data_IF_772730968172
#
_entry.id   IF_772730968172
#
_cell.length_a   1.000
_cell.length_b   1.000
_cell.length_c   1.000
_cell.angle_alpha   90.00
_cell.angle_beta   90.00
_cell.angle_gamma   90.00
#
_symmetry.space_group_name_H-M   'P 1'
#
loop_
_entity.id
_entity.type
_entity.pdbx_description
1 polymer ?
#
# COMPACT_ATOMS: atom_id res chain seq x y z
N UNK A 1 27.78 11.38 42.23
CA UNK A 1 28.65 12.32 42.41
C UNK A 1 27.70 12.52 40.66
N UNK A 2 27.29 13.81 40.74
CA UNK A 2 26.64 14.66 39.54
C UNK A 2 26.08 13.72 38.48
N UNK A 3 24.54 13.71 38.31
CA UNK A 3 24.27 13.78 37.17
C UNK A 3 24.18 15.35 36.87
N UNK A 4 24.61 15.78 35.79
CA UNK A 4 24.77 17.18 35.34
C UNK A 4 23.41 17.01 34.64
N UNK A 5 22.61 17.75 35.18
CA UNK A 5 21.24 18.71 34.46
C UNK A 5 21.85 19.20 33.64
N UNK A 6 21.53 18.11 32.34
CA UNK A 6 21.92 18.86 30.77
C UNK A 6 20.55 19.99 30.67
N UNK A 7 20.93 22.08 31.08
CA UNK A 7 20.03 22.61 30.78
C UNK A 7 19.08 22.36 29.73
N UNK A 8 17.89 22.13 29.82
CA UNK A 8 17.01 21.92 28.44
C UNK A 8 17.00 23.74 27.97
N UNK A 9 17.62 24.17 26.78
CA UNK A 9 16.94 25.36 26.84
C UNK A 9 15.59 25.43 26.17
N UNK A 10 15.19 26.47 26.72
CA UNK A 10 13.76 26.46 26.68
C UNK A 10 13.60 27.34 25.52
N UNK A 11 13.37 27.20 24.07
CA UNK A 11 12.74 28.28 23.30
C UNK A 11 11.71 29.11 22.92
N UNK A 12 11.73 30.28 22.94
CA UNK A 12 10.34 30.87 22.42
C UNK A 12 9.64 30.41 21.27
N UNK A 13 8.28 30.92 20.62
CA UNK A 13 8.01 30.10 19.75
C UNK A 13 8.74 30.83 18.09
N UNK A 14 9.71 31.89 18.39
CA UNK A 14 9.99 32.62 17.35
C UNK A 14 12.13 32.15 17.44
N UNK A 15 11.96 31.81 18.37
CA UNK A 15 13.37 31.21 18.40
C UNK A 15 13.06 29.41 18.07
N UNK A 16 12.27 28.91 18.27
CA UNK A 16 11.67 27.76 17.96
C UNK A 16 11.16 27.70 16.08
N UNK A 17 10.59 28.15 15.74
CA UNK A 17 10.91 28.75 14.04
C UNK A 17 11.86 28.97 13.68
N UNK A 18 12.63 30.09 14.33
CA UNK A 18 14.00 30.58 13.63
C UNK A 18 14.93 29.13 13.58
N UNK A 19 14.90 28.17 14.29
CA UNK A 19 16.03 27.23 14.50
C UNK A 19 15.53 25.99 13.62
N UNK A 20 13.84 25.94 13.57
CA UNK A 20 13.61 24.65 12.63
C UNK A 20 13.32 25.05 11.14
N UNK A 21 13.09 26.22 11.21
CA UNK A 21 12.66 26.61 9.78
C UNK A 21 11.40 26.91 9.30
N UNK A 22 10.73 26.26 10.74
CA UNK A 22 9.24 26.79 10.29
C UNK A 22 8.51 28.27 10.39
N UNK A 23 7.26 28.62 10.15
CA UNK A 23 6.63 29.86 11.05
C UNK A 23 6.14 29.33 12.11
N UNK A 24 6.02 30.41 12.97
CA UNK A 24 5.51 30.49 14.28
C UNK A 24 3.83 29.97 14.01
N UNK A 25 3.18 30.30 12.76
CA UNK A 25 1.84 29.78 12.49
C UNK A 25 1.99 28.28 12.53
N UNK A 26 2.50 27.89 11.48
CA UNK A 26 3.31 26.49 11.62
C UNK A 26 3.48 25.71 13.05
N UNK A 27 3.74 25.72 13.93
CA UNK A 27 4.46 25.12 15.13
C UNK A 27 2.68 25.69 15.95
N UNK A 28 1.74 26.24 15.99
CA UNK A 28 0.06 26.64 16.11
C UNK A 28 -0.48 25.76 15.81
N UNK A 29 -0.36 25.96 14.34
CA UNK A 29 -0.72 24.31 13.57
C UNK A 29 -0.69 23.12 14.35
N UNK A 30 0.43 22.88 14.41
CA UNK A 30 1.32 21.64 14.80
C UNK A 30 0.66 21.06 16.06
N UNK A 31 0.43 22.14 17.20
CA UNK A 31 0.13 21.93 18.43
C UNK A 31 -1.29 21.65 18.45
N UNK A 32 -2.14 22.71 17.54
CA UNK A 32 -3.80 22.17 17.43
C UNK A 32 -3.89 21.06 16.76
N UNK A 33 -3.13 20.12 16.38
CA UNK A 33 -2.94 18.65 15.73
C UNK A 33 -2.71 17.58 16.72
N UNK A 34 -2.17 18.05 17.85
CA UNK A 34 -1.64 17.07 18.73
C UNK A 34 -0.04 16.47 18.26
N UNK A 35 0.50 17.50 17.73
CA UNK A 35 1.73 16.98 17.01
C UNK A 35 2.69 17.26 17.99
N UNK A 36 2.37 18.63 18.90
CA UNK A 36 3.53 19.03 19.53
C UNK A 36 3.06 19.22 21.02
N UNK A 37 3.58 19.17 21.79
CA UNK A 37 3.08 19.93 23.54
C UNK A 37 3.70 20.33 24.06
N UNK A 38 3.80 22.27 23.57
CA UNK A 38 4.98 23.00 24.10
C UNK A 38 4.74 23.20 25.94
N UNK A 39 5.70 23.40 26.67
CA UNK A 39 5.07 23.98 28.00
C UNK A 39 5.01 25.23 27.85
N UNK A 40 4.85 26.24 29.27
CA UNK A 40 4.11 27.22 29.60
C UNK A 40 4.66 27.95 30.65
N UNK A 41 4.94 29.48 30.43
CA UNK A 41 5.29 29.67 31.61
C UNK A 41 3.60 30.19 32.24
N UNK A 42 3.87 30.90 33.02
CA UNK A 42 2.73 31.47 34.25
C UNK A 42 2.20 32.52 33.44
N UNK A 43 2.20 33.17 32.40
CA UNK A 43 1.83 34.35 31.66
C UNK A 43 1.20 33.66 30.27
N UNK A 44 1.34 32.16 30.63
CA UNK A 44 0.85 31.40 29.39
C UNK A 44 1.62 31.45 28.05
N UNK A 45 3.02 31.95 28.10
CA UNK A 45 3.58 32.12 26.65
C UNK A 45 4.14 30.53 26.55
N UNK A 46 4.09 30.37 25.43
CA UNK A 46 4.82 28.72 24.96
C UNK A 46 6.54 28.20 24.57
N UNK A 47 6.92 27.47 25.48
CA UNK A 47 8.23 27.36 25.07
C UNK A 47 8.22 25.57 25.14
N UNK A 48 9.12 26.18 23.72
CA UNK A 48 9.57 24.54 23.14
C UNK A 48 11.24 24.02 23.68
N UNK A 49 10.71 22.90 24.18
CA UNK A 49 11.94 22.28 24.55
C UNK A 49 12.68 21.38 23.39
N UNK A 50 13.77 20.76 24.10
CA UNK A 50 14.62 19.54 22.87
C UNK A 50 13.75 18.56 22.29
N UNK A 51 12.51 18.25 23.30
CA UNK A 51 12.13 17.27 22.73
C UNK A 51 10.74 17.82 21.64
N UNK A 52 10.22 18.88 21.85
CA UNK A 52 9.38 19.47 20.78
C UNK A 52 9.95 19.97 19.00
N UNK A 53 11.54 19.92 19.85
CA UNK A 53 12.08 20.54 18.17
C UNK A 53 12.27 19.11 17.63
N UNK A 54 12.92 17.29 18.51
CA UNK A 54 12.90 16.32 17.91
C UNK A 54 11.11 16.11 17.35
N UNK A 55 10.68 15.81 17.83
CA UNK A 55 9.35 16.16 17.37
C UNK A 55 9.09 16.77 16.14
N UNK A 56 9.38 18.25 15.96
CA UNK A 56 8.97 18.62 14.40
C UNK A 56 9.92 18.27 13.57
N UNK A 57 10.72 17.69 13.86
CA UNK A 57 11.48 17.04 13.02
C UNK A 57 11.43 15.67 12.42
N UNK A 58 10.89 15.19 12.76
CA UNK A 58 10.26 13.72 12.93
C UNK A 58 8.85 14.35 11.92
N UNK A 59 8.22 14.98 12.32
CA UNK A 59 6.87 15.87 11.16
C UNK A 59 7.36 16.18 10.06
N UNK A 60 8.70 17.03 10.15
CA UNK A 60 8.76 17.35 8.57
C UNK A 60 9.11 17.00 7.59
N UNK A 61 10.36 15.48 8.33
CA UNK A 61 10.72 14.36 7.51
C UNK A 61 9.40 13.71 6.86
N UNK A 62 8.53 12.89 7.86
CA UNK A 62 7.21 12.52 7.78
C UNK A 62 6.62 13.56 6.12
N UNK A 63 6.67 14.95 6.53
CA UNK A 63 5.62 15.97 5.16
C UNK A 63 6.22 15.66 4.27
N UNK A 64 7.71 15.96 4.08
CA UNK A 64 8.79 15.70 2.96
C UNK A 64 8.03 14.25 2.14
N UNK A 65 8.19 12.81 2.69
CA UNK A 65 7.72 12.02 2.33
C UNK A 65 6.30 11.85 1.79
N UNK A 66 5.30 13.10 1.86
CA UNK A 66 3.96 12.95 1.20
C UNK A 66 2.95 12.45 2.22
N UNK A 67 3.13 12.63 3.51
CA UNK A 67 1.86 12.28 4.38
C UNK A 67 1.22 13.34 4.65
N UNK A 68 -0.04 13.27 5.61
CA UNK A 68 -0.46 14.32 5.62
C UNK A 68 -0.51 14.44 7.49
N UNK A 69 -0.87 16.21 8.04
CA UNK A 69 -0.76 15.99 9.33
C UNK A 69 -1.75 15.09 10.07
N UNK A 70 -3.06 14.72 9.68
CA UNK A 70 -3.45 13.23 10.20
C UNK A 70 -2.96 12.25 10.58
N UNK A 71 -2.28 11.74 9.47
CA UNK A 71 -1.91 10.71 9.13
C UNK A 71 -0.19 10.60 10.07
N UNK A 72 0.37 11.92 10.17
CA UNK A 72 1.62 12.05 10.73
C UNK A 72 1.46 11.66 12.54
N UNK A 73 0.19 12.46 12.75
CA UNK A 73 -0.44 12.25 13.91
C UNK A 73 -0.87 10.75 14.83
N UNK A 74 -1.36 10.08 13.95
CA UNK A 74 -2.03 8.96 14.28
C UNK A 74 -0.46 7.70 14.45
N UNK A 75 0.50 8.38 13.58
CA UNK A 75 1.58 7.64 13.42
C UNK A 75 2.67 7.88 14.70
N UNK A 76 2.61 8.86 15.25
CA UNK A 76 3.04 9.50 16.24
C UNK A 76 2.56 9.21 17.33
N UNK A 77 1.68 8.60 17.74
CA UNK A 77 0.69 8.39 18.89
C UNK A 77 1.23 7.27 19.26
N UNK A 78 1.86 6.19 18.66
CA UNK A 78 2.96 4.90 19.32
C UNK A 78 2.06 3.66 18.98
N UNK A 79 2.18 3.74 17.49
CA UNK A 79 2.36 2.37 17.19
C UNK A 79 3.84 2.27 16.29
N UNK A 80 4.86 1.60 16.34
CA UNK A 80 5.89 1.53 15.51
C UNK A 80 5.80 0.58 14.50
N UNK A 81 4.62 -0.63 14.33
CA UNK A 81 4.17 -1.16 13.57
C UNK A 81 3.57 -0.44 12.19
N UNK A 82 2.92 0.28 12.33
CA UNK A 82 2.33 1.24 11.71
C UNK A 82 2.87 1.96 10.65
N UNK A 83 4.27 2.83 11.55
CA UNK A 83 5.24 3.47 10.85
C UNK A 83 5.56 2.83 9.46
N UNK A 84 6.21 1.58 9.63
CA UNK A 84 6.82 1.02 8.75
C UNK A 84 5.88 0.27 7.62
N UNK A 85 4.30 0.08 8.11
CA UNK A 85 3.56 -0.46 6.85
C UNK A 85 2.92 1.01 6.24
N UNK A 86 2.96 2.07 6.65
CA UNK A 86 2.46 3.14 6.21
C UNK A 86 3.55 4.01 5.24
N UNK A 87 4.64 3.92 5.56
CA UNK A 87 6.12 4.01 4.61
C UNK A 87 5.80 3.52 3.81
N UNK A 88 5.70 2.04 3.70
CA UNK A 88 6.07 0.74 2.93
C UNK A 88 4.82 1.17 1.88
N UNK A 89 3.28 1.91 2.30
CA UNK A 89 1.96 2.48 1.08
C UNK A 89 2.55 3.22 0.55
N UNK A 90 3.32 4.36 1.27
CA UNK A 90 3.59 5.87 0.58
C UNK A 90 4.80 5.63 -0.24
N UNK A 91 5.99 4.73 -0.25
CA UNK A 91 6.67 4.36 -0.76
C UNK A 91 5.99 3.57 -2.52
N UNK A 92 5.18 2.85 -2.15
CA UNK A 92 4.36 2.21 -3.23
C UNK A 92 3.31 3.58 -3.73
N UNK A 93 3.09 4.45 -3.48
CA UNK A 93 1.96 4.76 -4.00
C UNK A 93 3.18 5.79 -4.75
N UNK A 94 4.46 6.30 -4.06
CA UNK A 94 4.87 7.51 -5.02
C UNK A 94 6.01 6.05 -6.45
N UNK A 95 6.53 4.83 -6.09
CA UNK A 95 7.22 4.31 -7.13
C UNK A 95 5.88 4.29 -8.22
N UNK A 96 4.72 3.96 -7.94
CA UNK A 96 3.58 4.34 -8.83
C UNK A 96 3.72 5.29 -9.65
N UNK A 97 3.26 5.97 -9.08
CA UNK A 97 3.47 7.91 -9.86
C UNK A 97 5.10 8.28 -10.50
N UNK A 98 5.94 7.49 -10.06
CA UNK A 98 7.38 7.45 -10.49
C UNK A 98 7.26 6.63 -11.63
N UNK A 99 7.02 5.59 -11.83
CA UNK A 99 6.68 5.16 -13.22
C UNK A 99 5.78 5.49 -13.99
N UNK A 100 5.00 6.23 -13.93
CA UNK A 100 3.69 7.35 -14.98
C UNK A 100 4.16 8.17 -15.23
N UNK A 101 5.08 8.81 -14.02
CA UNK A 101 6.12 10.42 -14.85
C UNK A 101 6.82 10.02 -15.61
N UNK A 102 7.47 8.76 -15.47
CA UNK A 102 8.40 8.12 -16.86
C UNK A 102 7.94 7.60 -17.94
N UNK A 103 7.32 7.01 -18.25
CA UNK A 103 5.86 6.90 -18.72
C UNK A 103 5.85 8.06 -19.85
N UNK A 104 4.99 8.88 -19.05
CA UNK A 104 4.78 9.91 -19.85
C UNK A 104 5.82 10.43 -20.41
N UNK A 105 6.95 11.32 -19.39
CA UNK A 105 8.29 11.37 -20.24
C UNK A 105 8.75 10.53 -21.35
N UNK A 106 8.57 9.33 -21.35
CA UNK A 106 9.10 8.90 -22.20
C UNK A 106 7.78 9.07 -23.91
N UNK A 107 6.99 8.96 -23.91
CA UNK A 107 5.54 9.54 -24.48
C UNK A 107 6.07 10.67 -24.92
N UNK A 108 6.23 11.87 -24.09
CA UNK A 108 6.34 13.41 -24.60
C UNK A 108 7.69 13.21 -25.50
N UNK A 109 9.15 12.73 -24.76
CA UNK A 109 10.24 12.21 -25.83
C UNK A 109 10.00 11.79 -27.09
N UNK A 110 8.67 11.12 -27.00
CA UNK A 110 8.46 10.37 -28.55
C UNK A 110 7.54 11.18 -29.52
N UNK A 111 7.01 11.63 -28.79
CA UNK A 111 6.36 13.03 -29.82
C UNK A 111 6.31 13.94 -30.14
N UNK A 112 8.01 14.30 -29.03
CA UNK A 112 8.63 15.90 -29.55
C UNK A 112 9.85 15.22 -30.82
N UNK A 113 10.14 14.11 -30.60
CA UNK A 113 11.07 13.64 -32.28
C UNK A 113 10.01 13.34 -33.02
N UNK A 114 9.21 12.95 -32.98
CA UNK A 114 7.69 12.62 -34.61
C UNK A 114 7.28 13.96 -34.46
N UNK A 115 7.21 14.94 -33.88
CA UNK A 115 6.78 16.94 -34.03
C UNK A 115 7.85 17.24 -34.99
N UNK A 116 8.97 17.01 -34.80
CA UNK A 116 10.16 17.16 -35.82
C UNK A 116 9.80 16.79 -37.26
N UNK A 117 9.26 16.22 -37.71
CA UNK A 117 8.78 15.41 -38.83
C UNK A 117 7.75 15.75 -39.19
N UNK A 118 6.48 16.53 -38.47
CA UNK A 118 5.05 16.69 -38.99
C UNK A 118 4.46 16.00 -38.08
N UNK A 119 3.69 15.99 -36.85
CA UNK A 119 2.68 14.99 -36.24
C UNK A 119 1.42 14.70 -36.64
N UNK A 120 1.23 13.54 -37.17
CA UNK A 120 -0.30 13.01 -37.62
C UNK A 120 -1.16 12.81 -36.14
N UNK A 121 -2.28 13.08 -37.30
CA UNK A 121 -3.28 11.87 -35.92
C UNK A 121 -3.14 10.81 -35.98
N UNK A 122 -2.88 9.80 -36.50
CA UNK A 122 -2.55 8.88 -36.80
C UNK A 122 -1.15 8.33 -35.74
N UNK A 123 0.21 8.46 -35.76
CA UNK A 123 1.06 9.00 -34.73
C UNK A 123 0.49 9.20 -33.26
N UNK A 124 -0.64 9.82 -33.06
CA UNK A 124 -0.79 10.24 -32.01
C UNK A 124 -1.54 8.79 -31.35
N UNK A 125 -2.66 8.43 -32.26
CA UNK A 125 -3.26 6.93 -32.14
C UNK A 125 -2.53 5.65 -31.95
N UNK A 126 -1.42 5.94 -32.77
CA UNK A 126 0.00 4.53 -32.21
C UNK A 126 0.75 4.51 -31.12
N UNK A 127 0.63 6.00 -31.07
CA UNK A 127 1.53 5.92 -29.62
C UNK A 127 0.72 6.02 -28.10
N UNK A 128 -1.08 5.73 -28.33
CA UNK A 128 -1.73 5.49 -27.48
C UNK A 128 -1.93 4.43 -27.20
N UNK A 129 -1.90 3.52 -28.34
CA UNK A 129 -2.07 2.57 -28.63
C UNK A 129 -0.92 1.42 -28.00
N UNK A 130 0.69 2.00 -28.30
CA UNK A 130 1.42 1.73 -27.82
C UNK A 130 2.24 1.71 -25.88
N UNK A 131 1.62 2.49 -25.65
CA UNK A 131 1.58 3.13 -24.15
C UNK A 131 0.71 2.34 -23.40
N UNK A 132 -0.24 1.90 -24.09
CA UNK A 132 -1.10 0.56 -23.60
C UNK A 132 -1.23 -1.34 -23.92
N UNK A 133 -0.06 -1.31 -24.56
CA UNK A 133 0.35 -2.46 -24.97
C UNK A 133 1.23 -3.41 -23.84
N UNK A 134 0.43 -4.03 -23.24
CA UNK A 134 0.83 -4.85 -22.95
C UNK A 134 -0.71 -5.34 -22.37
N UNK A 135 -1.38 -5.89 -22.69
CA UNK A 135 -2.43 -7.24 -22.41
C UNK A 135 -3.52 -7.00 -21.54
N UNK A 136 -4.03 -5.49 -21.00
CA UNK A 136 -5.76 -5.24 -20.55
C UNK A 136 -6.43 -5.91 -22.22
N UNK A 137 -7.53 -6.47 -21.77
CA UNK A 137 -8.53 -6.86 -23.13
C UNK A 137 -9.16 -5.18 -22.58
N UNK A 138 -9.46 -5.02 -23.81
CA UNK A 138 -10.40 -3.41 -23.93
C UNK A 138 -11.75 -3.33 -22.26
N UNK A 139 -11.68 -4.03 -22.12
CA UNK A 139 -12.56 -4.87 -21.14
C UNK A 139 -11.96 -3.94 -19.32
N UNK A 140 -10.73 -4.56 -19.24
CA UNK A 140 -9.65 -4.32 -18.31
C UNK A 140 -9.41 -2.84 -18.04
N UNK A 141 -8.88 -2.41 -19.36
CA UNK A 141 -8.49 -0.82 -19.34
C UNK A 141 -9.57 0.18 -18.78
N UNK A 142 -10.78 -0.32 -19.55
CA UNK A 142 -12.37 0.22 -19.53
C UNK A 142 -12.48 -0.11 -17.56
N UNK A 143 -12.00 -1.38 -17.54
CA UNK A 143 -12.73 -1.22 -15.71
C UNK A 143 -11.86 0.09 -15.13
N UNK A 144 -10.65 -0.19 -15.51
CA UNK A 144 -9.49 1.08 -14.49
C UNK A 144 -10.21 1.80 -14.86
N UNK A 145 -10.56 2.42 -15.78
CA UNK A 145 -11.09 4.33 -16.15
C UNK A 145 -12.29 4.11 -14.84
N UNK A 146 -13.47 3.26 -15.27
CA UNK A 146 -14.64 3.13 -14.32
C UNK A 146 -13.96 3.53 -12.58
N UNK A 147 -13.35 2.41 -12.49
CA UNK A 147 -12.85 2.42 -10.94
C UNK A 147 -12.51 3.20 -10.55
N UNK A 148 -11.88 3.95 -11.46
CA UNK A 148 -11.05 5.60 -11.00
C UNK A 148 -12.00 6.87 -10.68
N UNK A 149 -12.97 6.36 -11.40
CA UNK A 149 -14.28 7.77 -11.43
C UNK A 149 -14.04 8.56 -10.04
N UNK A 150 -14.58 9.96 -9.89
CA UNK A 150 -14.73 10.20 -8.38
C UNK A 150 -15.96 9.54 -8.12
N UNK A 151 -16.14 9.21 -6.79
CA UNK A 151 -17.65 8.28 -6.10
C UNK A 151 -18.18 9.18 -5.09
N UNK A 152 -19.32 9.32 -5.45
CA UNK A 152 -20.05 10.32 -4.29
C UNK A 152 -20.47 9.55 -3.24
N UNK A 153 -20.43 9.75 -2.11
CA UNK A 153 -21.33 9.16 -0.92
C UNK A 153 -22.56 9.09 -0.64
N UNK A 154 -23.34 8.24 -0.55
CA UNK A 154 -25.09 8.24 -0.29
C UNK A 154 -25.01 8.17 1.77
N UNK A 155 -25.93 8.48 1.82
CA UNK A 155 -26.44 8.01 3.55
C UNK A 155 -27.25 7.05 3.36
N UNK A 156 -27.10 6.32 3.36
CA UNK A 156 -27.81 4.56 3.79
C UNK A 156 -28.60 4.47 5.18
N UNK A 157 -29.66 3.89 5.57
CA UNK A 157 -30.05 3.56 7.14
C UNK A 157 -28.92 2.66 8.09
N UNK A 158 -27.91 3.17 9.03
CA UNK A 158 -27.12 2.57 9.93
C UNK A 158 -27.67 0.93 10.46
N UNK A 159 -29.15 0.89 10.58
CA UNK A 159 -29.49 -0.47 11.00
C UNK A 159 -29.18 -1.56 9.37
N UNK A 160 -29.37 -0.82 8.39
CA UNK A 160 -29.24 -2.45 7.22
C UNK A 160 -27.78 -2.33 7.02
N UNK A 161 -26.81 -1.67 7.59
CA UNK A 161 -25.38 -2.18 7.68
C UNK A 161 -25.12 -3.95 8.10
N UNK A 162 -25.79 -3.87 8.91
CA UNK A 162 -25.78 -5.33 10.06
C UNK A 162 -26.01 -6.75 8.71
N UNK A 163 -26.72 -6.30 7.51
CA UNK A 163 -26.96 -7.36 6.47
C UNK A 163 -25.36 -7.44 5.97
N UNK A 164 -24.66 -6.93 5.75
CA UNK A 164 -22.90 -6.70 5.03
C UNK A 164 -22.59 -7.72 6.14
N UNK A 165 -22.99 -7.32 7.06
CA UNK A 165 -21.57 -8.25 8.52
C UNK A 165 -21.52 -9.61 8.32
N UNK A 166 -20.30 -9.90 7.71
CA UNK A 166 -19.94 -11.04 7.80
C UNK A 166 -18.31 -11.85 7.54
N UNK A 167 -18.21 -12.89 7.58
CA UNK A 167 -17.11 -13.69 7.02
C UNK A 167 -17.17 -14.28 5.21
N UNK A 168 -16.15 -13.79 4.87
CA UNK A 168 -15.52 -13.96 2.91
C UNK A 168 -14.88 -14.41 2.28
N UNK A 169 -15.27 -15.33 1.64
CA UNK A 169 -14.07 -16.41 1.37
C UNK A 169 -13.73 -16.09 -0.30
N UNK A 170 -12.54 -15.68 -0.70
CA UNK A 170 -12.46 -15.12 -1.83
C UNK A 170 -12.06 -16.10 -3.68
N UNK A 171 -12.13 -16.21 -3.93
CA UNK A 171 -11.98 -17.79 -5.15
C UNK A 171 -10.23 -18.16 -5.78
N UNK A 172 -9.75 -17.04 -4.73
CA UNK A 172 -8.14 -17.28 -4.71
C UNK A 172 -7.99 -17.63 -3.23
N UNK A 173 -8.80 -18.04 -2.48
CA UNK A 173 -8.63 -18.70 -1.43
C UNK A 173 -8.71 -17.20 -0.25
N UNK A 174 -8.59 -15.89 -0.42
CA UNK A 174 -8.19 -14.99 0.66
C UNK A 174 -9.35 -14.86 1.40
N UNK A 175 -9.13 -14.65 2.74
CA UNK A 175 -10.80 -14.35 3.53
C UNK A 175 -10.53 -13.04 4.00
N UNK A 176 -12.01 -12.45 3.49
CA UNK A 176 -11.68 -11.06 4.02
C UNK A 176 -13.25 -10.98 5.47
N UNK A 177 -13.36 -9.96 5.76
CA UNK A 177 -13.86 -9.62 6.98
C UNK A 177 -14.57 -8.03 6.67
N UNK A 178 -16.36 -8.03 6.88
CA UNK A 178 -17.31 -6.89 6.94
C UNK A 178 -17.99 -7.27 8.42
N UNK A 179 -17.64 -5.81 9.19
CA UNK A 179 -18.23 -5.25 10.06
C UNK A 179 -18.81 -3.92 10.43
N UNK A 180 -19.27 -4.06 11.50
CA UNK A 180 -19.64 -2.60 11.57
C UNK A 180 -18.96 -1.94 13.26
N UNK A 181 -18.70 -0.37 12.68
CA UNK A 181 -18.07 0.02 14.43
C UNK A 181 -18.45 1.60 14.18
N UNK A 182 -19.20 2.08 15.56
CA UNK A 182 -19.86 3.56 15.29
C UNK A 182 -20.67 3.83 14.15
N UNK A 183 -21.48 2.53 13.73
CA UNK A 183 -22.50 3.29 12.83
C UNK A 183 -22.04 3.57 11.08
N UNK A 184 -20.72 2.54 11.26
CA UNK A 184 -20.15 2.89 10.11
C UNK A 184 -19.54 1.44 9.14
N UNK A 185 -19.65 0.79 8.06
CA UNK A 185 -19.09 -0.49 7.73
C UNK A 185 -17.74 -0.31 7.67
N UNK A 186 -16.83 -1.57 7.65
CA UNK A 186 -15.11 -1.86 7.89
C UNK A 186 -15.14 -3.26 7.18
N UNK A 187 -14.42 -3.23 6.22
CA UNK A 187 -14.33 -4.17 5.32
C UNK A 187 -12.46 -4.27 5.45
N UNK A 188 -12.05 -5.62 5.74
CA UNK A 188 -10.58 -6.30 6.09
C UNK A 188 -10.94 -7.06 5.27
N UNK A 189 -9.10 -7.07 4.53
CA UNK A 189 -8.89 -8.65 3.92
C UNK A 189 -7.33 -9.14 5.00
N UNK A 190 -7.87 -10.50 5.07
CA UNK A 190 -6.38 -11.31 5.68
C UNK A 190 -5.51 -10.82 5.48
N UNK A 191 -4.40 -10.00 6.71
CA UNK A 191 -3.20 -9.57 6.97
C UNK A 191 -3.21 -8.19 6.77
N UNK A 192 -4.76 -7.53 5.99
CA UNK A 192 -4.38 -6.03 6.34
C UNK A 192 -5.15 -5.55 7.22
N UNK A 193 -4.81 -3.72 7.06
CA UNK A 193 -5.98 -3.40 7.85
C UNK A 193 -7.02 -3.22 7.74
N UNK A 194 -8.09 -3.07 8.16
CA UNK A 194 -9.76 -2.64 7.78
C UNK A 194 -9.93 -0.88 7.50
N UNK A 195 -10.69 -0.76 6.81
CA UNK A 195 -10.81 0.34 6.01
C UNK A 195 -12.65 0.70 5.93
N UNK A 196 -13.28 2.01 6.03
CA UNK A 196 -14.28 2.43 6.28
C UNK A 196 -14.53 2.26 4.89
N UNK A 197 -16.02 1.42 4.67
CA UNK A 197 -16.66 1.44 2.86
C UNK A 197 -17.87 2.12 3.17
N UNK A 198 -17.67 2.94 2.01
CA UNK A 198 -18.78 4.09 1.73
C UNK A 198 -19.82 4.02 0.95
N UNK A 199 -20.78 4.04 1.43
CA UNK A 199 -22.09 3.60 0.54
C UNK A 199 -22.22 4.91 -0.98
N UNK A 200 -22.16 3.84 -1.91
CA UNK A 200 -22.60 4.66 -3.24
C UNK A 200 -23.93 4.68 -3.40
N UNK A 201 -24.48 3.11 -3.47
CA UNK A 201 -26.13 3.00 -3.83
C UNK A 201 -26.25 1.44 -2.84
N UNK A 202 -27.50 1.46 -2.76
CA UNK A 202 -28.14 -0.08 -2.05
C UNK A 202 -26.95 -1.01 -2.58
N UNK A 203 -26.20 -1.76 -1.76
CA UNK A 203 -25.35 -3.21 -1.78
C UNK A 203 -24.40 -2.58 -2.60
N UNK A 204 -23.61 -0.82 -2.68
CA UNK A 204 -22.49 -0.67 -3.52
C UNK A 204 -21.68 0.11 -2.68
N UNK A 205 -20.89 0.07 -2.40
CA UNK A 205 -19.57 0.73 -1.53
C UNK A 205 -18.29 0.79 -2.04
N UNK A 206 -17.51 2.13 -1.68
CA UNK A 206 -16.42 2.49 -2.62
C UNK A 206 -15.01 2.65 -1.30
N UNK A 207 -14.21 2.59 -1.60
CA UNK A 207 -13.03 3.35 -0.34
C UNK A 207 -12.86 4.62 -0.92
N UNK A 208 -12.00 5.59 0.38
CA UNK A 208 -11.83 6.30 -0.34
C UNK A 208 -10.18 6.65 -0.47
N UNK A 209 -9.82 5.61 0.04
CA UNK A 209 -8.09 5.35 -0.30
C UNK A 209 -7.42 4.87 -0.90
N UNK A 210 -8.31 4.37 -1.79
CA UNK A 210 -7.80 3.87 -2.91
C UNK A 210 -9.59 3.53 -4.15
N UNK A 211 -8.88 3.09 -5.61
CA UNK A 211 -9.87 3.31 -6.88
C UNK A 211 -10.51 1.96 -6.03
N UNK A 212 -11.00 1.54 -5.44
CA UNK A 212 -11.91 0.15 -5.26
C UNK A 212 -13.25 0.35 -4.31
N UNK A 213 -14.06 -1.00 -5.38
CA UNK A 213 -15.31 -0.90 -5.11
C UNK A 213 -15.99 -1.95 -4.59
N UNK A 214 -16.67 -2.25 -3.21
CA UNK A 214 -17.59 -3.52 -2.70
C UNK A 214 -18.89 -3.50 -3.11
N UNK A 215 -19.11 -4.36 -4.32
CA UNK A 215 -20.49 -5.01 -4.69
C UNK A 215 -20.92 -5.99 -3.65
N UNK A 216 -21.83 -6.07 -2.78
CA UNK A 216 -22.85 -6.81 -2.28
C UNK A 216 -23.99 -7.63 -3.21
N UNK A 217 -23.82 -9.27 -3.31
CA UNK A 217 -24.66 -10.26 -4.26
C UNK A 217 -25.70 -10.38 -2.79
N UNK A 218 -27.40 -10.51 -3.30
CA UNK A 218 -28.03 -10.83 -2.68
C UNK A 218 -28.78 -11.98 -3.17
N UNK A 219 -28.84 -13.13 -2.62
CA UNK A 219 -29.74 -14.61 -2.76
C UNK A 219 -31.21 -14.08 -3.42
N UNK A 220 -32.12 -14.88 -3.38
CA UNK A 220 -33.56 -14.46 -3.83
C UNK A 220 -34.10 -14.66 -3.05
N UNK A 221 -33.88 -15.08 -1.46
CA UNK A 221 -34.61 -14.77 -0.75
C UNK A 221 -34.22 -12.84 0.22
N UNK A 222 -33.30 -11.97 -0.37
CA UNK A 222 -32.47 -10.59 0.15
C UNK A 222 -31.66 -10.98 0.91
N UNK A 223 -30.84 -12.06 1.15
CA UNK A 223 -29.68 -12.05 2.11
C UNK A 223 -28.57 -11.90 1.46
N UNK A 224 -27.83 -11.60 1.69
CA UNK A 224 -26.46 -11.36 1.39
C UNK A 224 -25.62 -12.87 1.51
N UNK A 225 -25.77 -13.10 0.17
CA UNK A 225 -24.90 -14.27 0.02
C UNK A 225 -23.27 -14.37 -0.40
N UNK A 226 -23.17 -13.01 -0.63
CA UNK A 226 -21.50 -12.80 -1.26
C UNK A 226 -20.90 -11.42 -1.56
N UNK A 227 -19.49 -10.95 -2.06
CA UNK A 227 -19.37 -9.63 -2.47
C UNK A 227 -18.57 -9.72 -3.47
N UNK A 228 -18.25 -8.83 -4.71
CA UNK A 228 -17.22 -8.75 -5.28
C UNK A 228 -16.49 -7.39 -5.13
N UNK A 229 -15.47 -8.07 -4.71
CA UNK A 229 -14.12 -6.65 -5.06
C UNK A 229 -13.84 -5.88 -6.31
N UNK A 230 -14.20 -4.74 -6.48
CA UNK A 230 -13.54 -4.57 -7.80
C UNK A 230 -12.04 -3.38 -7.64
N UNK A 231 -11.17 -3.59 -7.90
CA UNK A 231 -9.87 -3.30 -8.33
C UNK A 231 -9.10 -3.31 -8.89
N UNK A 232 -8.15 -1.99 -9.73
CA UNK A 232 -7.18 -2.30 -10.36
C UNK A 232 -7.47 -3.04 -11.77
N UNK A 233 -9.02 -2.72 -12.53
CA UNK A 233 -9.64 -3.35 -13.12
C UNK A 233 -10.14 -4.97 -13.10
N UNK A 234 -9.82 -5.73 -12.03
CA UNK A 234 -9.91 -6.73 -11.49
C UNK A 234 -11.24 -6.76 -11.26
N UNK A 235 -12.14 -8.05 -10.75
CA UNK A 235 -13.36 -8.51 -10.06
C UNK A 235 -13.37 -9.63 -9.13
N UNK A 236 -13.19 -9.31 -7.98
CA UNK A 236 -12.96 -10.47 -7.25
C UNK A 236 -13.75 -11.15 -6.63
N UNK A 237 -14.50 -12.33 -6.87
CA UNK A 237 -15.60 -13.00 -5.87
C UNK A 237 -15.14 -13.16 -4.34
N UNK A 238 -16.17 -13.16 -3.89
CA UNK A 238 -16.30 -13.71 -2.69
C UNK A 238 -17.43 -14.20 -2.35
N UNK A 239 -17.52 -15.57 -1.75
CA UNK A 239 -18.98 -15.88 -0.98
C UNK A 239 -19.10 -15.67 0.28
N UNK A 240 -20.05 -15.67 0.54
CA UNK A 240 -20.19 -15.48 2.50
C UNK A 240 -20.05 -17.25 2.80
N UNK A 241 -18.97 -17.07 4.17
CA UNK A 241 -18.80 -18.32 4.79
C UNK A 241 -19.19 -18.05 6.51
N UNK A 242 -19.12 -19.15 6.74
CA UNK A 242 -19.43 -19.50 8.44
C UNK A 242 -18.96 -18.45 9.11
N UNK A 243 -19.31 -17.91 10.39
CA UNK A 243 -18.98 -17.20 11.10
C UNK A 243 -17.51 -17.42 11.75
N UNK A 244 -16.48 -16.96 12.12
CA UNK A 244 -15.23 -17.08 12.57
C UNK A 244 -14.57 -17.68 11.46
N UNK A 245 -14.49 -17.53 10.01
CA UNK A 245 -13.36 -18.33 8.97
C UNK A 245 -12.35 -17.57 9.31
N UNK A 246 -12.79 -15.93 9.64
CA UNK A 246 -11.98 -14.80 9.50
C UNK A 246 -10.79 -15.11 10.67
N UNK A 247 -11.43 -14.94 12.13
CA UNK A 247 -10.48 -15.56 12.77
C UNK A 247 -9.76 -16.63 13.06
N UNK A 248 -10.36 -17.58 12.30
CA UNK A 248 -9.61 -18.90 12.13
C UNK A 248 -8.03 -18.94 10.90
N UNK A 249 -8.77 -18.11 10.17
CA UNK A 249 -7.64 -17.56 8.75
C UNK A 249 -6.29 -17.00 9.90
N UNK A 250 -6.95 -15.76 10.67
CA UNK A 250 -6.30 -14.66 11.19
C UNK A 250 -5.10 -15.49 12.35
N UNK A 251 -6.14 -16.28 13.13
CA UNK A 251 -5.05 -17.06 14.53
C UNK A 251 -4.21 -18.62 13.62
N UNK A 252 -4.19 -18.89 12.35
CA UNK A 252 -3.25 -19.36 11.42
C UNK A 252 -2.07 -18.82 10.87
N UNK A 253 -2.77 -17.05 10.39
CA UNK A 253 -1.74 -16.48 10.01
C UNK A 253 -0.51 -16.38 11.14
N UNK A 254 -1.52 -15.65 12.23
CA UNK A 254 -0.55 -15.04 13.53
C UNK A 254 0.47 -16.39 14.14
N UNK A 255 -0.40 -17.56 14.07
CA UNK A 255 0.42 -19.06 14.42
C UNK A 255 2.07 -18.95 13.55
N UNK A 256 1.61 -18.44 11.99
CA UNK A 256 2.90 -18.67 11.41
C UNK A 256 3.82 -18.24 11.16
N UNK A 257 3.54 -16.65 11.04
CA UNK A 257 4.26 -15.57 11.52
C UNK A 257 5.40 -15.37 13.25
N UNK A 258 4.29 -16.58 14.10
CA UNK A 258 5.49 -16.83 15.31
C UNK A 258 6.24 -18.14 15.12
N UNK A 259 5.66 -18.87 14.36
CA UNK A 259 6.98 -20.08 13.95
C UNK A 259 7.73 -19.87 12.99
N UNK A 260 7.60 -18.70 12.35
CA UNK A 260 8.60 -18.25 11.39
C UNK A 260 9.00 -18.78 10.61
N UNK A 261 7.94 -19.91 9.83
CA UNK A 261 8.08 -21.17 8.89
C UNK A 261 7.51 -20.46 7.39
N UNK A 262 8.57 -20.57 6.26
CA UNK A 262 7.96 -20.15 4.82
C UNK A 262 6.97 -21.33 4.58
N UNK A 263 6.37 -21.07 3.57
CA UNK A 263 5.47 -22.22 2.49
C UNK A 263 6.40 -23.18 2.10
N UNK A 264 6.10 -24.00 2.02
CA UNK A 264 6.84 -24.82 1.42
C UNK A 264 7.14 -24.62 -0.20
N UNK A 265 8.45 -24.76 -0.05
CA UNK A 265 8.87 -24.60 -1.57
C UNK A 265 9.25 -23.16 -2.01
N UNK A 266 9.03 -22.40 -1.06
CA UNK A 266 8.76 -20.73 -1.52
C UNK A 266 10.08 -20.33 -2.14
N UNK A 267 11.34 -20.70 -1.38
CA UNK A 267 12.69 -20.44 -1.61
C UNK A 267 12.65 -20.62 -3.21
N UNK A 268 12.26 -21.78 -3.84
CA UNK A 268 12.68 -22.40 -5.27
C UNK A 268 11.49 -21.28 -5.58
N UNK A 269 10.23 -21.02 -5.86
CA UNK A 269 9.45 -20.44 -6.29
C UNK A 269 10.22 -18.97 -6.25
N UNK A 270 10.57 -18.59 -5.67
CA UNK A 270 11.29 -17.34 -5.70
C UNK A 270 12.10 -17.50 -6.50
N UNK A 271 13.32 -18.11 -7.15
CA UNK A 271 14.25 -18.33 -7.86
C UNK A 271 13.70 -18.41 -9.29
N UNK A 272 12.56 -19.02 -9.59
CA UNK A 272 11.99 -18.84 -10.51
C UNK A 272 11.35 -17.92 -10.90
N UNK A 273 11.25 -17.22 -10.48
CA UNK A 273 10.21 -15.93 -10.45
C UNK A 273 11.20 -14.98 -11.08
N UNK A 274 12.79 -14.69 -9.81
CA UNK A 274 13.63 -14.31 -10.34
C UNK A 274 14.37 -14.45 -11.75
N UNK A 275 14.38 -15.41 -12.12
CA UNK A 275 14.66 -16.26 -13.75
C UNK A 275 13.44 -15.54 -14.50
N UNK A 276 12.73 -15.54 -14.57
CA UNK A 276 11.79 -15.34 -15.27
C UNK A 276 11.53 -13.49 -15.66
N UNK A 277 11.68 -13.30 -14.37
CA UNK A 277 11.74 -11.63 -14.86
C UNK A 277 12.69 -11.17 -15.46
N UNK A 278 14.45 -11.64 -14.93
CA UNK A 278 14.99 -11.34 -15.59
C UNK A 278 15.24 -11.83 -17.01
N UNK A 279 14.73 -12.87 -17.65
CA UNK A 279 14.36 -12.88 -18.71
C UNK A 279 13.39 -12.19 -19.69
N UNK A 280 12.38 -11.86 -18.82
CA UNK A 280 11.59 -10.86 -19.59
C UNK A 280 10.14 -11.46 -19.73
N UNK A 281 10.13 -12.47 -18.77
CA UNK A 281 8.82 -13.61 -19.18
C UNK A 281 8.02 -13.75 -18.43
N UNK A 282 6.78 -14.18 -18.08
CA UNK A 282 5.70 -14.18 -16.94
C UNK A 282 5.12 -15.51 -17.11
N UNK A 283 5.20 -16.51 -16.18
CA UNK A 283 4.80 -17.82 -16.42
C UNK A 283 3.29 -17.51 -16.14
N UNK A 284 1.74 -17.62 -16.42
CA UNK A 284 0.55 -17.37 -16.53
C UNK A 284 -0.14 -18.21 -14.94
N UNK A 285 0.33 -19.43 -15.06
CA UNK A 285 -0.30 -20.47 -14.26
C UNK A 285 0.62 -20.30 -13.13
N UNK A 286 1.27 -19.85 -12.82
CA UNK A 286 2.25 -19.52 -11.25
C UNK A 286 1.56 -18.31 -10.51
N UNK A 287 1.23 -17.55 -10.98
CA UNK A 287 0.67 -16.37 -10.61
C UNK A 287 -0.92 -16.17 -10.40
N UNK A 288 -1.34 -15.74 -9.61
CA UNK A 288 -3.16 -15.38 -10.10
C UNK A 288 -3.24 -14.21 -10.94
N UNK A 289 -4.27 -13.84 -11.60
CA UNK A 289 -4.37 -13.41 -12.78
C UNK A 289 -4.11 -11.77 -12.42
N UNK A 290 -4.64 -11.58 -10.92
CA UNK A 290 -4.35 -9.65 -10.78
C UNK A 290 -2.52 -9.46 -10.85
N UNK A 291 -1.94 -10.58 -9.98
CA UNK A 291 -0.72 -10.55 -9.52
C UNK A 291 0.58 -10.46 -11.05
N UNK A 292 0.02 -11.63 -12.39
CA UNK A 292 -0.24 -11.71 -13.25
C UNK A 292 0.42 -10.37 -14.16
N UNK A 293 -0.60 -9.52 -14.34
CA UNK A 293 -0.92 -8.59 -14.74
C UNK A 293 0.09 -7.53 -14.19
N UNK A 294 0.30 -7.37 -13.23
CA UNK A 294 1.22 -6.18 -11.92
C UNK A 294 2.48 -6.79 -12.03
N UNK A 295 2.81 -7.88 -12.48
CA UNK A 295 4.00 -8.26 -12.77
C UNK A 295 4.62 -7.86 -14.15
N UNK A 296 3.71 -8.31 -15.28
CA UNK A 296 4.04 -7.53 -16.69
C UNK A 296 3.89 -6.36 -17.10
N UNK A 297 3.39 -5.31 -16.50
CA UNK A 297 3.49 -4.24 -16.70
C UNK A 297 4.92 -3.82 -15.98
N UNK A 298 5.13 -4.58 -14.98
CA UNK A 298 6.52 -3.88 -14.46
C UNK A 298 7.54 -4.45 -15.04
N UNK A 299 7.74 -5.35 -15.01
CA UNK A 299 8.36 -6.49 -16.10
C UNK A 299 9.80 -5.67 -16.96
N UNK A 300 9.79 -4.83 -17.25
CA UNK A 300 10.39 -4.17 -18.61
C UNK A 300 11.40 -3.43 -17.12
N UNK A 301 11.21 -3.04 -16.03
CA UNK A 301 11.44 -2.12 -14.88
C UNK A 301 12.30 -3.04 -14.36
N UNK A 302 11.62 -4.37 -13.71
CA UNK A 302 12.26 -4.99 -12.93
C UNK A 302 13.12 -5.75 -13.31
N UNK A 303 13.48 -6.37 -14.95
CA UNK A 303 14.19 -6.99 -15.86
C UNK A 303 15.45 -5.62 -15.84
N UNK A 304 15.43 -4.81 -16.21
CA UNK A 304 16.61 -3.53 -16.04
C UNK A 304 17.12 -3.55 -14.33
N UNK A 305 16.72 -3.57 -13.61
CA UNK A 305 17.19 -3.49 -12.37
C UNK A 305 17.94 -4.82 -11.80
N UNK A 306 17.43 -6.18 -12.34
CA UNK A 306 18.10 -7.25 -12.22
C UNK A 306 19.15 -7.18 -12.98
N UNK A 307 19.10 -7.07 -14.31
CA UNK A 307 20.20 -6.67 -14.95
C UNK A 307 21.79 -5.90 -14.44
N UNK A 308 20.77 -4.88 -13.97
CA UNK A 308 21.75 -3.68 -13.64
C UNK A 308 23.09 -4.56 -11.86
N UNK A 309 21.67 -5.34 -11.01
CA UNK A 309 22.29 -6.17 -9.99
C UNK A 309 23.07 -7.39 -10.26
N UNK A 310 23.29 -7.99 -11.59
CA UNK A 310 23.53 -9.16 -12.38
C UNK A 310 23.18 -10.27 -11.87
N UNK A 311 23.85 -11.62 -11.75
CA UNK A 311 23.18 -12.87 -10.90
C UNK A 311 23.12 -13.47 -10.50
N UNK A 312 22.01 -13.77 -9.39
CA UNK A 312 21.67 -14.15 -8.21
C UNK A 312 22.58 -15.20 -7.99
N UNK A 313 23.26 -14.65 -6.27
CA UNK A 313 24.30 -15.55 -5.54
C UNK A 313 23.78 -16.28 -4.54
N UNK A 314 22.93 -16.05 -3.71
CA UNK A 314 21.95 -16.30 -2.43
C UNK A 314 20.73 -16.03 -1.94
N UNK A 315 20.14 -16.48 -1.40
CA UNK A 315 18.53 -16.74 -1.18
C UNK A 315 18.53 -17.08 0.21
N UNK A 316 18.64 -15.86 1.34
CA UNK A 316 18.20 -16.51 2.66
C UNK A 316 16.97 -16.10 3.27
N UNK A 317 16.28 -16.65 3.52
CA UNK A 317 15.26 -16.92 4.02
C UNK A 317 15.45 -15.89 5.80
N UNK A 318 14.36 -14.73 5.74
CA UNK A 318 14.68 -13.83 6.66
C UNK A 318 13.16 -14.12 7.70
N UNK A 319 12.42 -14.09 7.20
CA UNK A 319 11.10 -14.66 8.42
C UNK A 319 9.54 -13.90 7.74
N UNK A 320 8.55 -14.46 8.36
CA UNK A 320 7.16 -13.91 7.96
C UNK A 320 6.88 -12.88 8.24
N UNK A 321 6.43 -11.99 7.33
CA UNK A 321 5.97 -10.80 7.56
C UNK A 321 4.81 -10.61 7.86
N UNK A 322 4.56 -9.79 8.76
CA UNK A 322 2.85 -9.33 9.47
C UNK A 322 1.49 -9.86 8.70
N UNK A 323 1.91 -9.72 7.67
CA UNK A 323 1.10 -9.46 6.22
C UNK A 323 1.15 -11.10 5.77
N UNK A 324 1.81 -12.35 6.72
CA UNK A 324 1.80 -13.26 5.55
C UNK A 324 3.25 -13.37 4.66
N UNK A 325 3.64 -12.52 4.36
CA UNK A 325 4.08 -12.55 2.99
C UNK A 325 5.96 -13.46 3.61
N UNK A 326 6.69 -14.44 2.56
CA UNK A 326 7.73 -14.89 3.22
C UNK A 326 8.56 -14.16 2.65
N UNK A 327 9.56 -13.08 3.44
CA UNK A 327 10.63 -12.72 3.67
C UNK A 327 11.73 -12.90 3.29
N UNK A 328 12.69 -12.69 2.41
CA UNK A 328 13.86 -13.26 1.35
C UNK A 328 15.54 -11.84 1.71
N UNK A 329 15.95 -12.16 1.97
CA UNK A 329 17.09 -11.27 1.46
C UNK A 329 17.62 -12.02 0.22
N UNK A 330 18.28 -11.27 -0.94
CA UNK A 330 18.35 -12.02 -2.19
C UNK A 330 19.71 -11.31 -2.53
N UNK A 331 20.34 -11.70 -2.87
CA UNK A 331 22.25 -11.11 -2.54
C UNK A 331 22.14 -11.48 -4.73
N UNK A 332 22.90 -10.50 -4.96
CA UNK A 332 22.57 -10.60 -6.35
C UNK A 332 24.67 -9.82 -6.77
N UNK A 333 24.95 -10.38 -7.90
CA UNK A 333 26.50 -10.02 -8.15
C UNK A 333 26.99 -8.35 -7.49
N UNK A 334 26.14 -7.46 -7.44
CA UNK A 334 26.48 -6.12 -7.96
C UNK A 334 25.51 -5.42 -6.66
N UNK A 335 24.55 -6.66 -6.00
CA UNK A 335 23.63 -5.15 -4.61
C UNK A 335 23.06 -6.43 -4.03
N UNK A 336 21.85 -6.55 -3.22
CA UNK A 336 21.37 -6.96 -2.20
C UNK A 336 19.87 -6.03 -2.26
N UNK A 337 18.99 -6.92 -2.03
CA UNK A 337 17.38 -6.91 -2.07
C UNK A 337 16.97 -7.64 -1.27
N UNK A 338 15.42 -7.00 -0.43
CA UNK A 338 14.42 -8.46 -0.17
C UNK A 338 13.41 -8.25 -0.89
N UNK A 339 12.98 -9.22 -0.85
CA UNK A 339 11.98 -9.64 -1.72
C UNK A 339 10.74 -10.67 -0.70
N UNK A 340 9.39 -10.11 -0.81
CA UNK A 340 9.05 -10.48 -0.12
C UNK A 340 7.24 -11.20 -1.16
N UNK A 341 7.20 -12.79 -0.70
CA UNK A 341 6.21 -13.59 -1.83
C UNK A 341 4.97 -13.61 -1.17
N UNK A 342 4.05 -13.93 -1.13
CA UNK A 342 2.41 -14.69 -0.56
C UNK A 342 1.48 -15.48 -1.59
N UNK A 343 1.55 -16.69 -1.09
CA UNK A 343 0.48 -17.86 -1.81
C UNK A 343 -1.01 -17.12 -1.55
N UNK A 344 -1.68 -17.88 -3.06
CA UNK A 344 -2.82 -17.97 -2.56
C UNK A 344 -3.19 -19.53 -2.05
N UNK A 345 -4.55 -19.97 -1.63
CA UNK A 345 -5.07 -20.98 -1.30
C UNK A 345 -4.44 -22.42 -2.01
N UNK A 346 -4.59 -22.29 -3.33
CA UNK A 346 -4.69 -22.72 -4.62
C UNK A 346 -2.67 -23.26 -4.75
N UNK A 347 -2.30 -22.59 -4.26
CA UNK A 347 -0.14 -22.45 -4.03
C UNK A 347 -0.21 -21.23 -5.25
N UNK A 348 -0.45 -21.09 -6.26
CA UNK A 348 -0.48 -19.69 -6.90
C UNK A 348 0.54 -18.52 -6.16
N UNK A 349 1.06 -17.67 -6.80
CA UNK A 349 1.23 -16.35 -6.04
C UNK A 349 0.30 -15.43 -6.51
N UNK A 350 0.14 -14.38 -5.14
CA UNK A 350 -1.13 -13.43 -5.01
C UNK A 350 -0.39 -12.23 -4.62
N UNK A 351 0.45 -12.32 -4.05
CA UNK A 351 1.69 -11.15 -3.81
C UNK A 351 3.37 -11.75 -4.10
N UNK A 352 3.52 -10.06 -4.34
CA UNK A 352 5.14 -10.16 -5.02
C UNK A 352 5.64 -9.16 -4.69
N UNK A 353 6.51 -8.83 -4.14
CA UNK A 353 7.54 -7.49 -3.87
C UNK A 353 8.53 -7.44 -4.19
N UNK A 354 9.68 -6.31 -4.17
CA UNK A 354 11.06 -6.23 -4.00
C UNK A 354 11.05 -4.79 -3.57
N UNK A 355 11.81 -4.47 -2.39
CA UNK A 355 12.76 -3.49 -2.04
C UNK A 355 14.13 -3.48 -1.57
N UNK A 356 14.91 -2.43 -1.48
CA UNK A 356 15.99 -2.11 -1.00
C UNK A 356 16.63 -3.08 0.34
N UNK A 357 16.95 -4.06 0.79
CA UNK A 357 17.46 -4.36 2.12
C UNK A 357 17.39 -3.73 3.12
N UNK A 358 16.62 -4.09 4.46
CA UNK A 358 17.34 -2.95 5.58
C UNK A 358 18.73 -3.21 5.56
N UNK A 359 19.17 -2.15 5.69
CA UNK A 359 20.61 -1.74 6.21
C UNK A 359 20.68 -2.67 7.84
N UNK A 360 21.83 -3.62 7.40
CA UNK A 360 22.30 -4.51 8.82
C UNK A 360 22.33 -3.06 9.93
N UNK A 361 21.87 -3.45 10.86
CA UNK A 361 22.13 -2.07 12.13
C UNK A 361 23.23 -2.84 12.96
N UNK A 362 24.65 -2.69 12.36
CA UNK A 362 25.45 -2.92 13.21
C UNK A 362 25.86 -2.63 14.58
#
# INVERSE_FOLDING_TARGET
>A
MDKKIQNDVLLTAAECAARTGLSVKTLRVYEAQGLITPKRTDKNWRLYGTNEIVRLNEVMILKQLGLSLSKISELLSGQPANLERLLEIQATTLRTRSAQIETSLRLIGQLQLKAKNGLSMEDLLSLAKETHMHEATDDIAWRRYEQARPRTQVEIDPKSLTDYVGDYRFEDGLTGKVRTDAGKLLGGLLGQPEFELFAEAPDKFFLKITPAQVTFDRDETGLVQGLILHQEGFELKANRCEPGTYQKAEDALQDRVKANEPYPGSADQLRTVIAECAAGTVNHDDYTPQLASVIREQLQMVGQELERLGPLKSLDFRGVGAGGYDLYTVDFENGRLEWGLSKAADGRLNGLFMRPAPCDIV
#
